data_IF_995168334626
#
_entry.id   IF_995168334626
#
_cell.length_a   1.000
_cell.length_b   1.000
_cell.length_c   1.000
_cell.angle_alpha   90.00
_cell.angle_beta   90.00
_cell.angle_gamma   90.00
#
_symmetry.space_group_name_H-M   'P 1'
#
loop_
_entity.id
_entity.type
_entity.pdbx_description
1 polymer ?
#
# COMPACT_ATOMS: atom_id res chain seq x y z
N UNK A 1 19.39 -68.74 -24.80
CA UNK A 1 19.93 -67.44 -24.42
C UNK A 1 21.49 -67.69 -24.29
N UNK A 2 21.64 -67.44 -25.35
CA UNK A 2 23.32 -67.19 -26.27
C UNK A 2 24.53 -66.10 -24.62
N UNK A 3 25.41 -66.73 -24.35
CA UNK A 3 26.06 -66.28 -23.29
C UNK A 3 26.41 -64.90 -23.76
N UNK A 4 26.52 -64.42 -24.77
CA UNK A 4 26.50 -62.88 -25.43
C UNK A 4 25.82 -61.97 -24.82
N UNK A 5 24.17 -62.45 -24.76
CA UNK A 5 23.19 -61.42 -24.52
C UNK A 5 23.39 -61.54 -23.14
N UNK A 6 23.59 -62.27 -21.88
CA UNK A 6 23.72 -62.18 -20.82
C UNK A 6 25.04 -61.25 -20.51
N UNK A 7 25.91 -61.65 -20.65
CA UNK A 7 26.70 -60.55 -21.08
C UNK A 7 26.67 -59.10 -20.91
N UNK A 8 25.83 -58.57 -21.87
CA UNK A 8 25.15 -57.55 -22.62
C UNK A 8 24.67 -56.93 -21.44
N UNK A 9 23.36 -57.68 -20.55
CA UNK A 9 22.54 -57.34 -19.69
C UNK A 9 23.19 -56.83 -18.45
N UNK A 10 24.24 -57.92 -18.22
CA UNK A 10 24.90 -57.70 -17.21
C UNK A 10 25.65 -56.10 -17.14
N UNK A 11 25.85 -55.99 -18.39
CA UNK A 11 26.96 -55.00 -18.23
C UNK A 11 26.26 -53.38 -18.49
N UNK A 12 24.71 -53.64 -19.01
CA UNK A 12 23.55 -52.49 -18.68
C UNK A 12 23.24 -52.65 -17.12
N UNK A 13 23.25 -53.31 -16.52
CA UNK A 13 22.85 -53.14 -15.07
C UNK A 13 23.78 -52.46 -14.44
N UNK A 14 25.23 -53.24 -14.72
CA UNK A 14 26.19 -52.32 -14.01
C UNK A 14 26.50 -50.59 -14.38
N UNK A 15 26.23 -50.35 -15.57
CA UNK A 15 26.06 -49.18 -16.27
C UNK A 15 25.37 -48.63 -15.16
N UNK A 16 24.19 -48.89 -14.89
CA UNK A 16 22.92 -48.52 -14.37
C UNK A 16 23.06 -47.97 -13.13
N UNK A 17 23.87 -49.03 -12.44
CA UNK A 17 24.54 -48.66 -10.76
C UNK A 17 25.21 -47.94 -10.60
N UNK A 18 25.99 -47.34 -11.48
CA UNK A 18 27.28 -46.25 -11.37
C UNK A 18 26.43 -45.24 -11.94
N UNK A 19 25.76 -44.81 -12.38
CA UNK A 19 25.11 -44.13 -12.80
C UNK A 19 24.24 -43.56 -11.19
N UNK A 20 23.34 -44.51 -10.54
CA UNK A 20 22.38 -44.22 -9.66
C UNK A 20 23.40 -43.73 -8.35
N UNK A 21 24.49 -44.05 -8.49
CA UNK A 21 25.84 -43.67 -7.58
C UNK A 21 26.58 -42.44 -7.42
N UNK A 22 26.29 -41.73 -8.59
CA UNK A 22 26.92 -40.25 -8.82
C UNK A 22 25.66 -39.31 -8.58
N UNK A 23 24.94 -39.36 -7.36
CA UNK A 23 23.78 -38.50 -6.84
C UNK A 23 24.52 -36.93 -6.73
N UNK A 24 24.53 -35.88 -7.38
CA UNK A 24 23.72 -35.09 -6.56
C UNK A 24 25.18 -34.28 -5.04
N UNK A 25 26.01 -34.65 -5.09
CA UNK A 25 27.04 -33.80 -3.92
C UNK A 25 28.19 -32.53 -4.75
N UNK A 26 28.23 -32.49 -5.67
CA UNK A 26 28.95 -31.46 -6.41
C UNK A 26 28.31 -29.79 -6.44
N UNK A 27 26.76 -29.78 -5.91
CA UNK A 27 26.43 -28.68 -5.54
C UNK A 27 26.17 -28.08 -3.99
N UNK A 28 26.68 -28.45 -2.91
CA UNK A 28 26.14 -28.60 -1.99
C UNK A 28 28.08 -27.00 -1.38
N UNK A 29 28.66 -27.20 -2.32
CA UNK A 29 30.45 -26.69 -1.85
C UNK A 29 30.11 -25.08 -1.90
N UNK A 30 28.90 -24.31 -2.74
CA UNK A 30 28.90 -22.86 -2.91
C UNK A 30 28.30 -22.24 -2.12
N UNK A 31 27.34 -23.13 -0.97
CA UNK A 31 26.98 -21.96 0.32
C UNK A 31 27.59 -22.24 1.45
N UNK A 32 28.05 -22.63 1.56
CA UNK A 32 29.13 -23.20 3.41
C UNK A 32 29.75 -21.31 3.24
N UNK A 33 29.50 -20.29 3.59
CA UNK A 33 30.38 -18.98 3.81
C UNK A 33 31.42 -19.45 5.47
N UNK A 34 33.34 -19.29 4.94
CA UNK A 34 34.00 -19.54 6.22
C UNK A 34 33.34 -17.77 7.12
N UNK A 35 33.60 -18.49 8.39
CA UNK A 35 33.53 -17.44 9.31
C UNK A 35 34.34 -17.15 9.46
N UNK A 36 34.50 -15.40 9.08
CA UNK A 36 35.26 -14.74 9.65
C UNK A 36 35.88 -14.64 11.14
N UNK A 37 37.14 -14.48 11.57
CA UNK A 37 37.44 -14.70 13.17
C UNK A 37 36.32 -13.27 13.57
N UNK A 38 36.15 -13.46 14.53
CA UNK A 38 35.48 -12.62 15.60
C UNK A 38 36.39 -11.70 15.79
N UNK A 39 37.16 -10.43 15.11
CA UNK A 39 37.57 -9.48 15.43
C UNK A 39 36.76 -8.81 16.32
N UNK A 40 36.82 -8.18 17.82
CA UNK A 40 36.24 -7.87 18.78
C UNK A 40 34.81 -7.32 18.72
N UNK A 41 33.36 -7.71 18.87
CA UNK A 41 32.24 -7.03 18.96
C UNK A 41 32.53 -5.61 19.62
N UNK A 42 32.74 -5.01 18.27
CA UNK A 42 32.09 -3.58 19.09
C UNK A 42 30.73 -3.48 20.09
N UNK A 43 30.93 -2.66 20.76
CA UNK A 43 29.63 -2.52 21.12
C UNK A 43 28.45 -1.99 20.12
N UNK A 44 27.87 -2.26 19.38
CA UNK A 44 26.72 -1.60 18.29
C UNK A 44 25.82 -0.58 19.85
N UNK A 45 25.81 0.85 19.77
CA UNK A 45 24.95 1.36 20.32
C UNK A 45 24.02 1.68 19.14
N UNK A 46 22.76 0.83 19.45
CA UNK A 46 22.06 1.36 18.46
C UNK A 46 21.21 2.87 19.25
N UNK A 47 21.90 3.64 19.37
CA UNK A 47 20.56 4.95 19.51
C UNK A 47 19.50 5.12 18.55
N UNK A 48 18.02 4.93 20.00
CA UNK A 48 17.05 5.26 18.94
C UNK A 48 16.86 6.57 18.39
N UNK A 49 16.89 6.81 17.00
CA UNK A 49 16.47 7.86 16.62
C UNK A 49 14.94 7.99 16.66
N UNK A 50 14.93 9.52 17.39
CA UNK A 50 13.99 9.75 17.69
C UNK A 50 12.84 10.41 16.46
N UNK A 51 12.03 9.66 16.02
CA UNK A 51 11.17 10.18 14.89
C UNK A 51 9.80 10.97 15.30
N UNK A 52 10.15 11.37 16.41
CA UNK A 52 9.13 12.13 17.09
C UNK A 52 8.41 13.32 16.36
N UNK A 53 9.45 14.02 15.40
CA UNK A 53 9.01 15.02 15.06
C UNK A 53 9.37 14.98 13.20
N UNK A 54 7.96 15.50 12.70
CA UNK A 54 8.05 15.08 10.89
C UNK A 54 9.19 16.36 10.70
N UNK A 55 10.32 16.25 10.04
CA UNK A 55 11.43 16.92 9.58
C UNK A 55 10.61 18.47 9.03
N UNK A 56 9.15 18.25 8.17
CA UNK A 56 9.45 19.18 7.30
C UNK A 56 7.56 19.88 8.01
N UNK A 57 8.07 21.10 7.35
CA UNK A 57 7.28 22.41 7.87
C UNK A 57 5.56 22.26 7.35
N UNK A 58 4.56 22.67 8.44
CA UNK A 58 3.05 22.79 8.45
C UNK A 58 2.68 22.96 7.19
N UNK A 59 2.93 23.84 6.61
CA UNK A 59 2.87 24.18 4.97
C UNK A 59 2.91 23.14 3.77
N UNK A 60 4.22 22.78 4.08
CA UNK A 60 4.54 21.14 3.19
C UNK A 60 3.62 19.86 3.34
N UNK A 61 3.50 19.74 4.63
CA UNK A 61 2.59 18.35 4.96
C UNK A 61 1.40 18.54 4.36
N UNK A 62 0.61 19.79 4.83
CA UNK A 62 -0.43 20.77 4.11
C UNK A 62 -0.72 20.29 2.76
N UNK A 63 0.11 20.67 2.16
CA UNK A 63 0.17 20.55 1.08
C UNK A 63 -0.22 18.73 0.40
N UNK A 64 1.06 18.23 0.69
CA UNK A 64 0.90 16.71 0.51
C UNK A 64 -0.47 15.85 0.79
N UNK A 65 -1.16 15.94 2.19
CA UNK A 65 -1.95 15.68 2.21
C UNK A 65 -3.43 16.17 1.53
N UNK A 66 -3.35 17.60 1.26
CA UNK A 66 -4.09 17.94 0.21
C UNK A 66 -3.92 17.44 -1.24
N UNK A 67 -2.82 16.74 -1.55
CA UNK A 67 -2.43 16.40 -2.53
C UNK A 67 -3.24 14.95 -3.16
N UNK A 68 -2.87 14.52 -2.16
CA UNK A 68 -3.17 13.01 -1.69
C UNK A 68 -4.73 12.74 -1.67
N UNK A 69 -5.19 13.77 -0.73
CA UNK A 69 -6.68 13.64 -0.15
C UNK A 69 -7.46 13.84 -1.83
N UNK A 70 -6.83 15.04 -2.75
CA UNK A 70 -7.88 15.46 -4.01
C UNK A 70 -7.69 13.72 -4.91
N UNK A 71 -6.32 13.27 -4.99
CA UNK A 71 -5.80 12.09 -6.18
C UNK A 71 -6.99 10.85 -5.44
N UNK A 72 -7.21 10.80 -3.99
CA UNK A 72 -8.06 9.54 -3.99
C UNK A 72 -9.39 9.93 -3.71
N UNK A 73 -9.70 11.15 -3.92
CA UNK A 73 -11.53 11.22 -4.11
C UNK A 73 -11.90 11.29 -5.36
N UNK A 74 -10.74 11.95 -6.58
CA UNK A 74 -10.67 11.77 -7.81
C UNK A 74 -11.18 10.16 -8.31
N UNK A 75 -9.99 9.68 -7.37
CA UNK A 75 -10.30 8.25 -7.50
C UNK A 75 -11.95 7.53 -7.29
N UNK A 76 -11.77 7.92 -6.23
CA UNK A 76 -12.95 7.53 -5.57
C UNK A 76 -14.17 7.92 -6.94
N UNK A 77 -14.50 8.66 -7.71
CA UNK A 77 -15.31 9.22 -8.15
C UNK A 77 -15.36 8.46 -9.54
N UNK A 78 -13.84 8.43 -10.06
CA UNK A 78 -14.17 7.35 -11.28
C UNK A 78 -14.21 5.73 -10.59
N UNK A 79 -13.83 5.36 -9.92
CA UNK A 79 -14.14 3.81 -9.11
C UNK A 79 -15.96 4.00 -9.36
N UNK A 80 -16.49 4.83 -8.99
CA UNK A 80 -18.03 4.65 -8.41
C UNK A 80 -18.50 5.28 -9.97
N UNK A 81 -17.58 5.99 -11.10
CA UNK A 81 -18.00 5.98 -12.80
C UNK A 81 -17.82 4.19 -13.30
N UNK A 82 -16.67 3.95 -13.12
CA UNK A 82 -16.18 2.78 -14.06
C UNK A 82 -16.80 1.45 -13.65
N UNK A 83 -17.80 1.35 -12.33
CA UNK A 83 -18.60 0.62 -11.53
C UNK A 83 -17.29 -0.56 -10.68
N UNK A 84 -15.91 0.07 -10.49
CA UNK A 84 -14.95 -1.06 -9.68
C UNK A 84 -15.93 -1.07 -8.92
N UNK A 85 -14.60 -2.53 -8.30
CA UNK A 85 -15.03 -3.46 -7.42
C UNK A 85 -15.01 -2.85 -6.08
N UNK A 86 -16.13 -3.29 -4.80
CA UNK A 86 -16.62 -3.02 -3.63
C UNK A 86 -14.97 -2.24 -3.29
N UNK A 87 -14.50 -3.18 -2.98
CA UNK A 87 -12.77 -3.30 -2.36
C UNK A 87 -12.00 -1.74 -3.09
N UNK A 88 -12.49 -1.54 -3.71
CA UNK A 88 -11.52 -0.65 -4.43
C UNK A 88 -12.27 1.02 -3.86
N UNK A 89 -13.64 1.06 -4.04
CA UNK A 89 -14.44 1.85 -3.91
C UNK A 89 -13.90 2.20 -2.27
N UNK A 90 -14.23 1.36 -1.53
CA UNK A 90 -13.80 1.53 -0.12
C UNK A 90 -12.82 1.81 0.42
N UNK A 91 -11.60 1.26 -0.26
CA UNK A 91 -10.11 1.92 -0.42
C UNK A 91 -10.01 3.60 -0.33
N UNK A 92 -10.61 4.09 -1.61
CA UNK A 92 -11.12 5.35 -2.02
C UNK A 92 -11.16 5.89 -1.09
N UNK A 93 -12.52 5.88 -0.53
CA UNK A 93 -13.10 6.41 0.75
C UNK A 93 -12.51 6.72 1.84
N UNK A 94 -11.86 5.33 2.10
CA UNK A 94 -10.92 5.21 3.32
C UNK A 94 -10.22 6.53 3.56
N UNK A 95 -9.25 6.15 2.05
CA UNK A 95 -7.74 6.74 2.20
C UNK A 95 -8.03 8.27 2.12
N UNK A 96 -9.27 9.09 1.36
CA UNK A 96 -9.71 10.41 1.33
C UNK A 96 -10.15 10.77 2.50
N UNK A 97 -11.17 10.41 3.58
CA UNK A 97 -11.30 10.40 5.01
C UNK A 97 -9.71 10.72 5.58
N UNK A 98 -8.83 9.75 5.88
CA UNK A 98 -7.67 9.88 6.05
C UNK A 98 -6.68 10.75 5.81
N UNK A 99 -7.08 11.35 4.90
CA UNK A 99 -6.11 12.57 3.95
C UNK A 99 -6.60 14.01 4.27
N UNK A 100 -8.01 14.03 4.60
CA UNK A 100 -8.58 15.16 5.38
C UNK A 100 -8.50 15.47 6.91
N UNK A 101 -8.66 14.10 7.36
CA UNK A 101 -7.89 14.19 8.85
C UNK A 101 -6.52 14.79 9.25
N UNK A 102 -5.81 14.45 8.35
CA UNK A 102 -4.20 14.69 8.17
C UNK A 102 -4.51 16.03 8.00
N UNK A 103 -5.43 16.57 7.16
CA UNK A 103 -4.80 18.19 6.53
C UNK A 103 -5.77 19.23 7.47
N UNK A 104 -6.49 18.43 8.38
CA UNK A 104 -6.98 19.42 9.64
C UNK A 104 -6.32 19.74 10.74
N UNK A 105 -5.36 18.48 10.70
CA UNK A 105 -4.63 18.90 12.13
C UNK A 105 -3.37 20.09 11.78
N UNK A 106 -3.51 20.16 10.67
CA UNK A 106 -2.39 20.91 9.96
C UNK A 106 -3.06 23.04 10.11
N UNK A 107 -4.39 22.67 10.35
CA UNK A 107 -5.21 23.69 10.27
C UNK A 107 -5.35 24.55 11.71
N UNK A 108 -5.80 25.73 11.69
CA UNK A 108 -5.86 26.39 12.73
C UNK A 108 -7.51 25.99 13.27
N UNK A 109 -8.15 26.14 14.29
CA UNK A 109 -8.54 25.38 15.12
C UNK A 109 -10.73 26.12 13.99
N UNK A 110 -10.53 27.42 13.61
CA UNK A 110 -11.73 27.75 12.52
C UNK A 110 -11.80 26.58 11.49
N UNK A 111 -10.45 26.28 10.76
CA UNK A 111 -10.73 26.17 9.69
C UNK A 111 -10.72 24.50 9.87
N UNK A 112 -10.21 23.88 10.91
CA UNK A 112 -10.41 22.72 11.05
C UNK A 112 -11.48 22.28 11.46
N UNK A 113 -12.64 23.16 12.03
CA UNK A 113 -13.94 22.47 12.18
C UNK A 113 -14.45 22.91 10.87
N UNK A 114 -14.95 23.83 10.29
CA UNK A 114 -15.37 24.10 8.99
C UNK A 114 -15.11 22.70 7.94
N UNK A 115 -13.79 21.94 8.06
CA UNK A 115 -13.38 21.29 7.42
C UNK A 115 -13.62 19.96 7.95
N UNK A 116 -14.06 19.38 9.36
CA UNK A 116 -14.94 18.53 9.78
C UNK A 116 -16.35 18.52 9.20
N UNK A 117 -16.96 18.76 8.64
CA UNK A 117 -18.49 19.15 7.97
C UNK A 117 -18.20 17.91 6.75
N UNK A 118 -17.08 18.23 5.78
CA UNK A 118 -16.35 17.52 4.34
C UNK A 118 -16.39 16.07 5.13
N UNK A 119 -15.34 16.08 6.25
CA UNK A 119 -15.00 14.73 7.19
C UNK A 119 -16.37 13.80 7.13
N UNK A 120 -17.25 14.36 7.87
CA UNK A 120 -18.24 13.66 7.89
C UNK A 120 -18.81 13.52 7.07
N UNK A 121 -19.50 14.26 5.78
CA UNK A 121 -19.77 14.04 4.60
C UNK A 121 -19.32 12.64 4.04
N UNK A 122 -18.05 12.80 3.85
CA UNK A 122 -17.09 11.64 3.85
C UNK A 122 -17.28 10.38 4.29
N UNK A 123 -17.50 10.19 5.33
CA UNK A 123 -17.88 9.55 6.24
C UNK A 123 -19.08 8.50 6.27
N UNK A 124 -20.00 9.52 5.74
CA UNK A 124 -21.48 9.62 5.43
C UNK A 124 -21.22 8.26 4.12
N UNK A 125 -21.10 8.72 3.60
CA UNK A 125 -20.48 8.00 2.18
C UNK A 125 -19.84 6.68 2.41
N UNK A 126 -19.03 6.87 3.02
CA UNK A 126 -17.96 5.79 3.79
C UNK A 126 -19.81 4.47 4.15
N UNK A 127 -20.22 4.96 4.77
CA UNK A 127 -21.29 3.95 5.73
C UNK A 127 -22.38 3.79 4.58
N UNK A 128 -23.03 4.39 3.56
CA UNK A 128 -23.56 4.01 2.91
C UNK A 128 -22.98 3.04 1.60
N UNK A 129 -21.95 3.21 1.45
CA UNK A 129 -21.02 2.12 0.46
C UNK A 129 -21.13 0.95 1.60
N UNK A 130 -20.60 0.76 2.41
CA UNK A 130 -20.82 -0.16 3.13
C UNK A 130 -22.16 -1.09 3.55
N UNK A 131 -23.29 0.05 3.92
CA UNK A 131 -24.17 -0.74 4.00
C UNK A 131 -24.62 -1.40 2.68
N UNK A 132 -24.41 -1.22 1.67
CA UNK A 132 -24.62 -2.00 0.17
C UNK A 132 -24.20 -3.26 0.11
N UNK A 133 -25.16 -4.26 0.19
CA UNK A 133 -24.50 -5.72 -0.29
C UNK A 133 -24.49 -5.32 -1.70
N UNK A 134 -25.24 -4.76 -2.81
CA UNK A 134 -24.50 -4.95 -3.47
C UNK A 134 -25.04 -2.89 -4.18
N UNK A 135 -24.24 -2.52 -5.02
CA UNK A 135 -24.47 -1.66 -5.20
C UNK A 135 -25.47 -1.28 -6.79
N UNK A 136 -26.67 -0.58 -6.71
CA UNK A 136 -27.18 -0.64 -8.52
C UNK A 136 -26.44 0.63 -9.21
N UNK A 137 -26.52 0.71 -10.53
CA UNK A 137 -25.64 1.97 -11.05
C UNK A 137 -26.64 3.02 -10.87
N UNK A 138 -27.97 3.07 -10.26
CA UNK A 138 -28.17 5.12 -10.03
C UNK A 138 -27.97 5.09 -8.70
N UNK A 139 -27.76 4.06 -7.67
CA UNK A 139 -26.83 4.55 -6.50
C UNK A 139 -25.57 4.41 -6.19
N UNK A 140 -24.77 4.05 -7.60
CA UNK A 140 -23.70 4.56 -7.81
C UNK A 140 -23.45 5.79 -8.43
N UNK A 141 -24.00 6.32 -9.02
CA UNK A 141 -24.35 7.68 -9.65
C UNK A 141 -24.69 8.57 -8.83
N UNK A 142 -25.37 8.33 -7.82
CA UNK A 142 -25.83 9.24 -6.47
C UNK A 142 -24.81 9.25 -5.43
N UNK A 143 -23.59 8.29 -5.23
CA UNK A 143 -22.73 8.58 -4.56
C UNK A 143 -21.67 8.97 -5.36
N UNK A 144 -21.28 9.05 -6.33
CA UNK A 144 -20.60 9.75 -7.40
C UNK A 144 -20.90 11.70 -7.32
N UNK A 145 -22.05 11.65 -7.45
CA UNK A 145 -22.69 13.02 -7.08
C UNK A 145 -21.94 13.97 -6.38
N UNK A 146 -22.29 13.06 -4.94
CA UNK A 146 -21.68 13.49 -3.46
C UNK A 146 -20.15 13.75 -3.60
N UNK A 147 -19.46 12.64 -4.02
CA UNK A 147 -17.94 12.54 -3.77
C UNK A 147 -17.85 14.09 -4.75
N UNK A 148 -18.45 13.98 -6.20
CA UNK A 148 -17.52 15.37 -6.80
C UNK A 148 -18.14 16.47 -6.18
N UNK A 149 -19.40 16.74 -5.33
CA UNK A 149 -19.72 18.19 -4.63
C UNK A 149 -18.69 18.38 -3.48
N UNK A 150 -18.26 17.09 -3.08
CA UNK A 150 -17.05 17.05 -1.69
C UNK A 150 -15.80 18.03 -2.33
N UNK A 151 -15.64 16.75 -3.57
CA UNK A 151 -14.04 17.46 -4.19
C UNK A 151 -14.48 18.79 -4.57
N UNK A 152 -14.93 19.20 -5.24
CA UNK A 152 -15.43 20.55 -5.64
C UNK A 152 -15.09 21.76 -4.99
N UNK A 153 -16.23 21.40 -3.72
CA UNK A 153 -16.29 22.32 -2.62
C UNK A 153 -15.11 22.28 -1.96
N UNK A 154 -14.12 21.55 -0.99
CA UNK A 154 -12.88 21.36 -0.40
C UNK A 154 -11.88 21.90 -1.83
N UNK A 155 -11.64 21.64 -2.60
CA UNK A 155 -10.60 21.77 -3.44
C UNK A 155 -10.70 23.60 -3.41
N UNK A 156 -12.41 24.25 -3.26
CA UNK A 156 -12.36 25.30 -4.09
C UNK A 156 -11.99 26.32 -2.80
N UNK A 157 -12.14 25.68 -1.82
CA UNK A 157 -12.27 26.21 -0.26
C UNK A 157 -11.00 26.46 0.54
N UNK A 158 -10.20 24.81 0.08
CA UNK A 158 -8.97 24.34 0.86
C UNK A 158 -7.80 24.50 -0.27
N UNK A 159 -7.59 25.49 -0.86
CA UNK A 159 -6.56 25.14 -1.49
C UNK A 159 -5.21 26.05 -1.19
N UNK A 160 -4.04 25.57 -1.27
CA UNK A 160 -2.86 26.19 -0.49
C UNK A 160 -2.92 27.72 -0.91
N UNK A 161 -3.30 28.45 -1.41
CA UNK A 161 -3.02 29.90 -1.67
C UNK A 161 -4.09 30.56 -1.01
N UNK A 162 -5.31 30.08 -0.38
CA UNK A 162 -6.20 30.24 0.54
C UNK A 162 -5.84 30.06 1.98
N UNK A 163 -4.78 28.84 1.93
CA UNK A 163 -4.64 28.33 3.49
C UNK A 163 -3.62 28.80 4.31
N UNK A 164 -2.55 29.45 3.45
CA UNK A 164 -1.92 29.76 3.85
C UNK A 164 -1.51 30.72 5.46
N UNK A 165 -2.37 31.09 5.40
CA UNK A 165 -3.01 32.31 6.78
C UNK A 165 -3.50 31.45 7.55
N UNK A 166 -3.82 30.65 7.63
CA UNK A 166 -4.79 29.60 8.37
C UNK A 166 -4.22 28.12 8.64
N UNK A 167 -2.47 27.88 8.36
CA UNK A 167 -1.84 27.07 9.36
C UNK A 167 -1.32 27.41 10.18
N UNK A 168 -1.40 26.25 10.88
CA UNK A 168 -0.25 26.57 12.08
C UNK A 168 1.31 26.29 12.64
#
# INVERSE_FOLDING_TARGET
MDNKEKITLVFVVIISCIFMTTGCESLRKKFTRKRKNRESQEQMIIVPRDYSAHPFPSDVMYKQYFIYWKSWNQELVTSLNDYSSYKKILDCVEQAIMNLKKMAAYLNEAKSKELEVYIKKTEGLKTQIQAAKAMPPSRMAMLRYDAERILSSVNRLYDLKKMKDSLK
#
